data_IF_269330510997
#
_entry.id   IF_269330510997
#
_cell.length_a   1.000
_cell.length_b   1.000
_cell.length_c   1.000
_cell.angle_alpha   90.00
_cell.angle_beta   90.00
_cell.angle_gamma   90.00
#
_symmetry.space_group_name_H-M   'P 1'
#
loop_
_entity.id
_entity.type
_entity.pdbx_description
1 polymer ?
#
# COMPACT_ATOMS: atom_id res chain seq x y z
N UNK A 1 -4.92 -1.07 -1.14
CA UNK A 1 -4.86 -2.01 -0.39
C UNK A 1 -6.66 -3.00 -0.98
N UNK A 2 -5.79 -4.71 -0.77
CA UNK A 2 -6.83 -5.53 -1.45
C UNK A 2 -7.66 -5.66 0.25
N UNK A 3 -9.03 -5.47 -0.39
CA UNK A 3 -10.21 -5.90 0.48
C UNK A 3 -10.40 -7.38 0.84
N UNK A 4 -9.63 -7.88 1.11
CA UNK A 4 -9.68 -9.59 1.51
C UNK A 4 -8.36 -9.52 2.59
N UNK A 5 -9.28 -10.14 4.17
CA UNK A 5 -8.80 -10.22 5.10
C UNK A 5 -7.76 -11.75 5.16
N UNK A 6 -7.93 -12.59 3.87
CA UNK A 6 -7.08 -13.37 3.87
C UNK A 6 -5.93 -13.04 2.77
N UNK A 7 -5.66 -11.56 2.45
CA UNK A 7 -4.07 -11.11 2.21
C UNK A 7 -3.67 -10.35 3.10
N UNK A 8 -4.17 -10.89 4.39
CA UNK A 8 -3.06 -10.17 5.65
C UNK A 8 -1.80 -11.34 5.98
N UNK A 9 -0.86 -10.83 6.16
CA UNK A 9 0.84 -11.63 6.38
C UNK A 9 0.38 -12.28 7.57
N UNK A 10 0.02 -11.40 8.91
CA UNK A 10 -0.31 -12.09 10.25
C UNK A 10 -0.73 -12.97 10.48
N UNK A 11 -0.50 -13.91 11.83
CA UNK A 11 -1.58 -14.66 12.31
C UNK A 11 -2.87 -14.69 12.77
N UNK A 12 -3.69 -14.96 12.69
CA UNK A 12 -5.23 -14.64 12.95
C UNK A 12 -5.50 -15.22 14.52
N UNK A 13 -4.57 -14.95 15.46
CA UNK A 13 -5.16 -15.56 16.82
C UNK A 13 -6.10 -14.45 17.50
N UNK A 14 -7.47 -14.93 16.79
CA UNK A 14 -8.69 -14.28 17.36
C UNK A 14 -9.65 -15.48 17.24
N UNK A 15 -11.15 -15.36 18.06
CA UNK A 15 -12.17 -16.28 18.22
C UNK A 15 -12.55 -16.46 16.12
N UNK A 16 -13.28 -17.24 16.17
CA UNK A 16 -13.66 -17.51 14.51
C UNK A 16 -15.05 -16.82 14.63
N UNK A 17 -15.87 -15.92 15.56
CA UNK A 17 -16.60 -15.32 15.17
C UNK A 17 -16.45 -14.14 15.06
N UNK A 18 -14.89 -13.24 15.49
CA UNK A 18 -14.30 -12.17 15.42
C UNK A 18 -13.67 -12.17 13.90
N UNK A 19 -13.06 -13.23 13.36
CA UNK A 19 -12.29 -13.77 12.01
C UNK A 19 -13.58 -13.45 11.15
N UNK A 20 -14.97 -14.05 11.51
CA UNK A 20 -15.79 -14.05 10.36
C UNK A 20 -16.31 -12.49 10.26
N UNK A 21 -16.38 -11.64 11.30
CA UNK A 21 -17.17 -10.27 11.43
C UNK A 21 -16.04 -9.41 10.50
N UNK A 22 -14.78 -9.67 10.79
CA UNK A 22 -13.58 -8.93 10.43
C UNK A 22 -13.53 -9.09 8.75
N UNK A 23 -13.63 -10.53 8.38
CA UNK A 23 -13.90 -10.72 7.04
C UNK A 23 -15.08 -10.52 6.01
N UNK A 24 -16.18 -9.75 6.47
CA UNK A 24 -17.63 -9.21 5.96
C UNK A 24 -16.75 -8.20 5.92
N UNK A 25 -16.70 -7.24 7.29
CA UNK A 25 -16.34 -6.27 7.43
C UNK A 25 -15.64 -5.46 6.60
N UNK A 26 -14.37 -6.35 6.43
CA UNK A 26 -13.09 -5.53 5.15
C UNK A 26 -13.77 -5.72 3.88
N UNK A 27 -14.19 -6.87 3.17
CA UNK A 27 -14.61 -7.02 1.92
C UNK A 27 -15.77 -6.36 1.48
N UNK A 28 -16.74 -5.76 2.66
CA UNK A 28 -17.64 -4.35 2.49
C UNK A 28 -17.06 -3.50 2.71
N UNK A 29 -15.71 -3.12 2.98
CA UNK A 29 -16.25 -1.78 3.47
C UNK A 29 -15.67 -0.53 1.98
N UNK A 30 -15.85 0.46 1.95
CA UNK A 30 -15.70 1.27 0.86
C UNK A 30 -15.09 2.50 0.86
N UNK A 31 -13.83 2.61 -0.01
CA UNK A 31 -12.72 3.04 0.44
C UNK A 31 -13.41 4.56 -0.69
N UNK A 32 -12.74 5.96 -0.06
CA UNK A 32 -12.97 6.91 -0.82
C UNK A 32 -11.38 7.31 -1.65
N UNK A 33 -11.25 9.01 -1.57
CA UNK A 33 -9.81 9.28 -2.34
C UNK A 33 -9.36 9.35 -1.52
N UNK A 34 -9.40 10.19 0.22
CA UNK A 34 -8.78 10.27 0.89
C UNK A 34 -7.83 8.77 2.04
N UNK A 35 -8.86 8.08 1.96
CA UNK A 35 -8.06 6.85 1.84
C UNK A 35 -7.33 5.83 0.93
N UNK A 36 -7.44 6.38 -0.19
CA UNK A 36 -6.30 5.88 -1.26
C UNK A 36 -5.44 6.74 -1.09
N UNK A 37 -5.33 7.83 -0.83
CA UNK A 37 -4.44 8.95 -0.46
C UNK A 37 -3.52 8.24 0.85
N UNK A 38 -4.08 7.94 1.65
CA UNK A 38 -3.28 7.54 3.01
C UNK A 38 -2.61 5.92 2.52
N UNK A 39 -3.49 4.90 2.03
CA UNK A 39 -2.49 4.07 1.57
C UNK A 39 -1.74 4.43 0.59
N UNK A 40 -1.49 5.28 -0.23
CA UNK A 40 -0.63 5.80 -0.91
C UNK A 40 0.70 6.23 -0.23
N UNK A 41 0.33 7.09 0.64
CA UNK A 41 0.94 7.73 1.62
C UNK A 41 2.33 6.42 1.82
N UNK A 42 1.69 5.39 2.41
CA UNK A 42 2.37 4.40 3.03
C UNK A 42 3.42 3.60 2.17
N UNK A 43 3.03 3.70 0.95
CA UNK A 43 3.79 3.11 -0.21
C UNK A 43 5.13 3.84 -0.50
N UNK A 44 4.53 5.74 -0.35
CA UNK A 44 5.95 6.24 -0.43
C UNK A 44 6.93 6.81 0.14
N UNK A 45 6.67 6.07 1.66
CA UNK A 45 7.47 6.25 2.86
C UNK A 45 8.73 5.40 3.53
N UNK A 46 9.26 6.01 4.03
CA UNK A 46 10.63 5.18 4.66
C UNK A 46 10.54 6.09 6.02
N UNK A 47 11.57 5.03 6.56
CA UNK A 47 11.93 6.24 8.10
C UNK A 47 13.14 7.53 7.38
N UNK A 48 13.22 7.17 6.64
CA UNK A 48 14.08 8.20 6.09
C UNK A 48 13.55 9.42 5.16
N UNK A 49 12.50 9.22 4.90
CA UNK A 49 11.34 10.09 4.05
C UNK A 49 10.67 9.51 2.59
N UNK A 50 11.09 10.38 1.62
CA UNK A 50 9.67 9.83 0.55
C UNK A 50 10.92 8.63 -0.09
N UNK A 51 10.46 8.09 -0.91
CA UNK A 51 11.26 7.15 -1.97
C UNK A 51 9.99 6.59 -2.88
N UNK A 52 10.83 5.78 -4.08
CA UNK A 52 10.30 5.59 -4.87
C UNK A 52 9.14 3.74 -4.62
N UNK A 53 8.10 3.97 -4.96
CA UNK A 53 7.30 2.56 -4.81
C UNK A 53 7.84 1.51 -4.82
N UNK A 54 8.92 1.39 -5.90
CA UNK A 54 9.65 0.03 -6.28
C UNK A 54 11.03 -0.08 -4.98
N UNK A 55 11.31 1.06 -4.46
CA UNK A 55 12.26 0.63 -3.51
C UNK A 55 11.27 0.30 -2.20
N UNK A 56 10.19 1.23 -1.56
CA UNK A 56 9.48 0.48 -0.76
C UNK A 56 9.02 -0.90 -0.68
N UNK A 57 8.40 -1.36 -1.56
CA UNK A 57 8.05 -2.68 -2.54
C UNK A 57 9.19 -3.82 -2.60
N UNK A 58 10.65 -3.20 -2.33
CA UNK A 58 11.58 -3.97 -2.42
C UNK A 58 11.61 -4.51 -0.94
N UNK A 59 11.73 -3.46 -0.33
CA UNK A 59 12.69 -2.59 1.10
C UNK A 59 11.38 -4.22 2.18
N UNK A 60 10.03 -3.92 2.17
CA UNK A 60 8.83 -4.38 2.72
C UNK A 60 9.28 -6.03 2.22
N UNK A 61 9.39 -6.64 1.05
CA UNK A 61 9.69 -7.66 0.48
C UNK A 61 10.33 -8.35 1.21
N UNK A 62 12.03 -7.71 1.57
CA UNK A 62 13.20 -8.16 1.91
C UNK A 62 12.71 -8.07 3.51
N UNK A 63 12.04 -7.88 4.38
CA UNK A 63 11.61 -7.88 5.56
C UNK A 63 10.73 -9.00 6.20
N UNK A 64 9.64 -9.14 4.93
CA UNK A 64 8.47 -10.16 5.41
C UNK A 64 8.66 -11.49 4.37
N UNK A 65 9.26 -11.09 3.35
CA UNK A 65 8.98 -12.27 2.03
C UNK A 65 8.03 -11.95 1.11
N UNK A 66 7.52 -12.63 0.18
CA UNK A 66 6.95 -12.78 -0.47
C UNK A 66 5.38 -13.51 -0.39
N UNK A 67 4.31 -13.14 -0.19
CA UNK A 67 2.90 -13.57 0.01
C UNK A 67 2.13 -13.78 -1.37
N UNK A 68 1.13 -14.80 -1.40
CA UNK A 68 0.58 -14.58 -2.87
C UNK A 68 -0.18 -13.64 -3.20
N UNK A 69 -0.75 -12.42 -2.34
CA UNK A 69 -1.21 -11.24 -3.54
C UNK A 69 0.15 -10.54 -2.67
N UNK A 70 1.21 -10.69 -2.97
CA UNK A 70 2.24 -9.59 -3.20
C UNK A 70 2.15 -8.83 -4.12
N UNK A 71 2.15 -9.18 -5.32
CA UNK A 71 1.61 -8.53 -6.78
C UNK A 71 0.69 -8.25 -7.09
N UNK A 72 -0.40 -8.95 -6.45
CA UNK A 72 -1.75 -7.59 -6.39
C UNK A 72 -2.35 -6.78 -5.48
N UNK A 73 -1.18 -6.19 -4.49
CA UNK A 73 -0.76 -5.16 -3.74
C UNK A 73 -0.29 -4.05 -4.53
N UNK A 74 1.07 -4.77 -4.95
CA UNK A 74 1.80 -3.56 -6.20
C UNK A 74 1.19 -3.01 -7.17
N UNK A 75 0.35 -4.09 -8.08
CA UNK A 75 -0.77 -3.59 -8.89
C UNK A 75 -1.51 -2.58 -8.11
N UNK A 76 -2.28 -2.78 -7.45
CA UNK A 76 -3.22 -1.72 -6.81
C UNK A 76 -2.16 -0.02 -6.41
N UNK A 77 -1.12 -0.50 -5.54
CA UNK A 77 -1.09 0.56 -5.78
C UNK A 77 -0.14 1.29 -6.65
N UNK A 78 0.27 0.94 -7.92
CA UNK A 78 0.29 1.93 -8.96
C UNK A 78 -0.88 2.28 -9.54
N UNK A 79 -2.35 1.68 -9.34
CA UNK A 79 -3.41 1.94 -10.19
C UNK A 79 -3.44 3.25 -9.13
N UNK A 80 -3.59 2.76 -7.84
CA UNK A 80 -4.19 4.32 -7.01
C UNK A 80 -3.14 5.76 -7.65
N UNK A 81 -1.25 5.13 -7.48
CA UNK A 81 -0.54 5.98 -7.78
C UNK A 81 -1.45 7.14 -9.30
N UNK A 82 -1.27 6.51 -10.26
CA UNK A 82 -1.89 6.36 -11.40
C UNK A 82 -2.87 7.41 -11.65
N UNK A 83 -4.36 7.28 -10.74
CA UNK A 83 -5.59 8.06 -9.95
C UNK A 83 -5.22 9.46 -10.11
N UNK A 84 -4.41 9.68 -9.04
CA UNK A 84 -3.92 10.36 -8.53
C UNK A 84 -2.90 11.37 -9.25
N UNK A 85 -2.01 10.77 -10.19
CA UNK A 85 -1.46 11.57 -11.10
C UNK A 85 -2.06 12.31 -12.48
N UNK A 86 -3.09 11.33 -12.41
CA UNK A 86 -4.08 11.49 -13.24
C UNK A 86 -4.78 12.83 -13.00
N UNK A 87 -5.35 12.92 -11.65
CA UNK A 87 -5.76 14.27 -11.10
C UNK A 87 -4.53 15.26 -11.12
N UNK A 88 -4.02 15.38 -10.56
CA UNK A 88 -2.63 16.20 -10.53
C UNK A 88 -2.05 16.81 -11.60
N UNK A 89 -2.05 15.95 -12.82
CA UNK A 89 -1.89 16.15 -14.01
C UNK A 89 -0.23 16.35 -14.20
N UNK A 90 0.70 15.78 -13.07
CA UNK A 90 1.96 15.38 -13.47
C UNK A 90 2.14 14.05 -12.08
N UNK A 91 3.94 13.82 -12.32
CA UNK A 91 3.75 12.68 -11.77
C UNK A 91 4.11 12.77 -9.81
N UNK A 92 3.45 12.17 -9.30
CA UNK A 92 3.00 12.23 -8.05
C UNK A 92 4.85 12.47 -7.12
N UNK A 93 5.83 12.36 -7.87
CA UNK A 93 7.34 12.20 -7.49
C UNK A 93 7.69 13.78 -7.41
N UNK A 94 7.23 14.56 -8.57
CA UNK A 94 7.68 15.87 -8.73
C UNK A 94 7.30 16.84 -7.84
N UNK A 95 5.78 15.99 -6.83
CA UNK A 95 5.73 17.00 -5.56
C UNK A 95 6.01 16.55 -4.42
N UNK A 96 6.90 15.50 -4.22
CA UNK A 96 7.44 14.86 -3.08
C UNK A 96 9.11 15.41 -3.06
N UNK A 97 9.47 15.87 -1.65
CA UNK A 97 10.79 16.58 -1.49
C UNK A 97 11.40 15.13 -0.77
N UNK A 98 12.78 15.75 -1.12
CA UNK A 98 14.22 14.26 -0.75
C UNK A 98 13.93 13.04 -2.11
N UNK A 99 12.85 13.16 -2.63
CA UNK A 99 12.50 11.55 -3.40
C UNK A 99 13.70 10.90 -3.91
N UNK A 100 14.94 11.50 -4.56
CA UNK A 100 15.59 11.10 -5.79
C UNK A 100 16.65 10.59 -4.83
N UNK A 101 16.92 11.44 -4.02
CA UNK A 101 18.57 11.38 -2.56
C UNK A 101 17.74 9.91 -1.70
N UNK A 102 16.70 9.75 -1.26
CA UNK A 102 16.18 9.20 -0.83
C UNK A 102 15.99 7.54 -1.42
N UNK A 103 15.88 8.00 -2.68
CA UNK A 103 15.66 6.81 -3.50
C UNK A 103 16.71 6.10 -3.88
N UNK A 104 18.06 6.99 -4.13
CA UNK A 104 19.57 6.14 -4.37
C UNK A 104 19.96 5.79 -3.66
N UNK A 105 19.80 6.56 -1.84
CA UNK A 105 21.05 6.27 -0.95
C UNK A 105 20.95 4.62 -0.70
#
# INVERSE_FOLDING_TARGET
>A
MIQDIATSIGVFDVSDEDYLFMKEFVANAVYDDYDHLVQLCDALAMPTGFCLLEKRFVDVTIRYGVHTATIDRWKRILEIKEQFENQIGCSIYSLLPGIVENSFR
#
